data_IF_132422067719
#
_entry.id   IF_132422067719
#
_cell.length_a   1.000
_cell.length_b   1.000
_cell.length_c   1.000
_cell.angle_alpha   90.00
_cell.angle_beta   90.00
_cell.angle_gamma   90.00
#
_symmetry.space_group_name_H-M   'P 1'
#
loop_
_entity.id
_entity.type
_entity.pdbx_description
1 polymer ?
#
# COMPACT_ATOMS: atom_id res chain seq x y z
N UNK A 1 21.22 10.47 21.87
CA UNK A 1 20.48 9.33 22.61
C UNK A 1 19.78 8.79 21.44
N UNK A 2 19.77 7.42 21.16
CA UNK A 2 19.72 6.43 20.36
C UNK A 2 17.99 6.45 20.00
N UNK A 3 17.72 7.26 20.04
CA UNK A 3 15.52 7.11 19.55
C UNK A 3 15.80 6.42 18.25
N UNK A 4 15.98 5.01 18.57
CA UNK A 4 15.29 4.40 17.13
C UNK A 4 14.21 3.81 16.96
N UNK A 5 12.66 4.79 16.47
CA UNK A 5 11.56 4.06 16.43
C UNK A 5 11.48 3.53 15.34
N UNK A 6 10.91 2.22 14.91
CA UNK A 6 10.74 1.82 13.71
C UNK A 6 9.47 0.71 14.21
N UNK A 7 8.90 0.62 13.06
CA UNK A 7 7.92 -0.45 12.80
C UNK A 7 8.56 -1.43 12.10
N UNK A 8 8.26 -3.16 12.89
CA UNK A 8 8.32 -4.54 12.37
C UNK A 8 6.81 -4.93 11.88
N UNK A 9 7.05 -5.51 11.18
CA UNK A 9 5.34 -6.51 10.44
C UNK A 9 5.78 -7.50 11.49
N UNK A 10 4.84 -7.81 11.75
CA UNK A 10 4.40 -8.99 12.91
C UNK A 10 4.59 -10.65 12.06
N UNK A 11 5.47 -11.46 12.88
CA UNK A 11 6.06 -12.35 12.40
C UNK A 11 4.79 -13.29 11.80
N UNK A 12 3.90 -12.86 11.93
CA UNK A 12 2.59 -14.05 10.85
C UNK A 12 2.24 -13.21 10.21
N UNK A 13 2.52 -11.97 9.66
CA UNK A 13 1.95 -11.27 8.37
C UNK A 13 2.32 -11.92 6.47
N UNK A 14 1.47 -11.84 6.25
CA UNK A 14 1.62 -12.41 5.43
C UNK A 14 2.75 -12.28 4.47
N UNK A 15 2.99 -10.70 3.99
CA UNK A 15 4.27 -10.46 3.50
C UNK A 15 5.41 -10.40 4.01
N UNK A 16 5.67 -10.86 4.77
CA UNK A 16 6.84 -11.96 5.25
C UNK A 16 7.25 -12.63 3.75
N UNK A 17 6.43 -13.67 3.39
CA UNK A 17 6.83 -14.71 3.11
C UNK A 17 6.52 -13.91 1.71
N UNK A 18 6.13 -13.05 0.49
CA UNK A 18 5.82 -12.67 -0.03
C UNK A 18 7.22 -12.15 -0.53
N UNK A 19 7.78 -12.74 -1.66
CA UNK A 19 9.44 -12.89 -2.73
C UNK A 19 8.61 -12.07 -3.81
N UNK A 20 7.45 -11.65 -4.42
CA UNK A 20 7.11 -10.49 -5.25
C UNK A 20 7.49 -10.66 -6.82
N UNK A 21 7.66 -12.02 -6.93
CA UNK A 21 8.36 -12.90 -8.73
C UNK A 21 7.77 -12.68 -9.57
N UNK A 22 6.39 -11.82 -9.24
CA UNK A 22 4.94 -11.25 -10.54
C UNK A 22 5.42 -9.73 -10.78
N UNK A 23 6.45 -9.00 -10.44
CA UNK A 23 6.92 -7.72 -10.21
C UNK A 23 6.44 -7.09 -9.49
N UNK A 24 6.53 -5.39 -8.95
CA UNK A 24 6.12 -4.93 -7.37
C UNK A 24 6.19 -3.17 -7.89
N UNK A 25 5.46 -2.91 -7.03
CA UNK A 25 6.06 -1.71 -7.07
C UNK A 25 6.38 -1.14 -5.35
N UNK A 26 7.64 -0.34 -5.35
CA UNK A 26 7.84 -0.12 -3.82
C UNK A 26 7.57 1.34 -3.91
N UNK A 27 6.62 1.75 -2.92
CA UNK A 27 6.55 3.83 -3.20
C UNK A 27 7.05 4.38 -1.54
N UNK A 28 7.41 5.13 -1.43
CA UNK A 28 7.39 5.73 -0.04
C UNK A 28 7.48 7.46 -0.18
N UNK A 29 6.53 8.22 0.56
CA UNK A 29 6.43 9.36 0.94
C UNK A 29 7.74 9.85 2.12
N UNK A 30 8.24 10.40 2.01
CA UNK A 30 8.75 10.89 3.24
C UNK A 30 9.58 12.30 2.88
N UNK A 31 10.14 12.52 3.98
CA UNK A 31 10.93 13.94 4.02
C UNK A 31 12.38 13.79 5.36
N UNK A 32 13.53 14.23 4.21
CA UNK A 32 14.23 14.33 5.47
C UNK A 32 14.27 15.51 6.17
N UNK A 33 14.80 15.12 7.08
CA UNK A 33 15.19 16.23 8.03
C UNK A 33 15.92 17.39 7.80
N UNK A 34 15.77 18.94 8.01
CA UNK A 34 16.68 19.51 7.54
C UNK A 34 18.14 20.01 8.19
N UNK A 35 17.79 19.24 9.54
CA UNK A 35 19.43 19.23 10.34
C UNK A 35 20.41 18.13 9.93
N UNK A 36 19.82 17.48 8.86
CA UNK A 36 20.51 15.83 8.24
C UNK A 36 21.80 16.38 7.36
N UNK A 37 23.25 15.09 8.50
CA UNK A 37 24.81 15.76 7.91
C UNK A 37 24.92 14.19 7.65
N UNK A 38 25.67 14.64 6.60
CA UNK A 38 26.86 12.85 5.99
C UNK A 38 27.28 12.77 7.38
N UNK A 39 27.92 13.22 8.82
CA UNK A 39 28.46 13.26 9.34
C UNK A 39 27.67 12.11 10.78
N UNK A 40 26.55 12.54 10.66
CA UNK A 40 25.52 11.87 11.93
C UNK A 40 24.60 10.95 11.38
N UNK A 41 24.03 11.28 9.73
CA UNK A 41 22.97 10.46 9.35
C UNK A 41 22.86 10.05 7.92
N UNK A 42 24.07 9.66 7.67
CA UNK A 42 24.61 9.15 6.23
C UNK A 42 24.07 7.63 6.83
N UNK A 43 23.31 6.57 5.80
CA UNK A 43 23.24 5.51 5.71
C UNK A 43 21.58 4.99 6.61
N UNK A 44 20.76 6.00 6.47
CA UNK A 44 19.59 5.96 7.34
C UNK A 44 18.47 5.25 6.19
N UNK A 45 17.95 4.36 6.83
CA UNK A 45 16.92 3.38 6.14
C UNK A 45 15.38 3.99 6.22
N UNK A 46 14.72 4.28 5.14
CA UNK A 46 13.33 4.43 4.98
C UNK A 46 12.98 2.77 5.21
N UNK A 47 13.70 1.91 4.62
CA UNK A 47 12.69 0.63 4.34
C UNK A 47 13.77 -0.54 4.94
N UNK A 48 13.95 -1.45 5.41
CA UNK A 48 14.41 -2.81 4.72
C UNK A 48 13.64 -4.15 4.97
N UNK A 49 13.91 -5.13 4.69
CA UNK A 49 13.77 -6.71 5.03
C UNK A 49 14.79 -7.08 5.74
N UNK A 50 14.55 -7.44 7.03
CA UNK A 50 15.66 -8.50 7.52
C UNK A 50 16.37 -9.67 7.27
N UNK A 51 17.17 -9.59 8.16
CA UNK A 51 17.90 -10.81 7.68
C UNK A 51 19.50 -10.64 7.05
N UNK A 52 20.26 -12.00 7.31
CA UNK A 52 21.94 -11.71 6.17
C UNK A 52 21.44 -12.22 5.19
N UNK A 53 22.10 -11.66 3.82
CA UNK A 53 21.73 -12.03 2.74
C UNK A 53 22.70 -12.98 2.18
N UNK A 54 24.22 -12.89 3.16
CA UNK A 54 24.81 -13.83 2.98
C UNK A 54 24.40 -15.51 3.55
N UNK A 55 23.36 -15.63 3.92
CA UNK A 55 22.67 -16.89 4.56
C UNK A 55 21.32 -17.23 3.38
N UNK A 56 20.92 -17.12 2.80
CA UNK A 56 20.31 -16.78 1.56
C UNK A 56 20.69 -18.82 1.05
N UNK A 57 19.60 -19.19 0.54
CA UNK A 57 20.84 -20.38 -0.25
C UNK A 57 21.20 -19.89 -1.41
N UNK A 58 22.08 -20.79 -1.93
CA UNK A 58 22.73 -20.20 -3.10
C UNK A 58 23.53 -19.03 -3.10
N UNK A 59 23.29 -18.36 -2.44
CA UNK A 59 24.64 -16.73 -2.14
C UNK A 59 25.70 -17.11 -2.33
N UNK A 60 25.87 -16.28 -3.39
CA UNK A 60 27.55 -16.63 -3.86
C UNK A 60 28.45 -14.88 -4.05
N UNK A 61 27.60 -13.93 -3.59
CA UNK A 61 28.11 -12.53 -3.51
C UNK A 61 28.76 -12.18 -2.21
N UNK A 62 29.48 -10.96 -2.53
CA UNK A 62 30.24 -9.82 -1.40
C UNK A 62 29.17 -9.59 -0.49
N UNK A 63 29.42 -8.67 0.36
CA UNK A 63 28.26 -8.25 1.36
C UNK A 63 27.75 -8.81 2.20
N UNK A 64 27.73 -9.51 2.62
CA UNK A 64 26.99 -11.04 3.41
C UNK A 64 26.43 -10.79 4.12
N UNK A 65 26.92 -9.39 5.27
CA UNK A 65 26.37 -8.97 6.37
C UNK A 65 24.65 -7.64 6.06
N UNK A 66 25.01 -7.15 4.84
CA UNK A 66 23.45 -6.77 4.55
C UNK A 66 22.81 -7.63 4.34
N UNK A 67 21.47 -6.78 4.56
CA UNK A 67 20.14 -7.60 4.77
C UNK A 67 19.81 -7.83 3.18
N UNK A 68 18.69 -8.40 2.82
CA UNK A 68 17.99 -8.70 1.82
C UNK A 68 17.41 -7.75 0.95
N UNK A 69 16.86 -6.56 1.85
CA UNK A 69 16.62 -5.35 1.38
C UNK A 69 17.55 -4.12 1.47
N UNK A 70 17.80 -3.46 1.05
CA UNK A 70 18.14 -1.60 1.55
C UNK A 70 17.57 -0.52 1.32
N UNK A 71 16.56 0.05 1.51
CA UNK A 71 15.46 1.18 0.68
C UNK A 71 16.31 2.28 1.76
N UNK A 72 17.32 3.56 1.97
CA UNK A 72 18.47 4.08 2.14
C UNK A 72 18.69 5.32 1.39
N UNK A 73 19.12 6.16 2.67
CA UNK A 73 19.91 7.30 2.14
C UNK A 73 21.19 7.33 2.24
N UNK A 74 22.49 7.96 1.14
CA UNK A 74 23.64 7.66 1.51
C UNK A 74 24.18 8.77 2.51
N UNK A 75 25.21 8.82 2.14
CA UNK A 75 26.32 9.68 2.67
C UNK A 75 26.32 11.48 1.67
N UNK A 76 25.66 11.15 -0.08
CA UNK A 76 25.29 12.14 -0.38
C UNK A 76 24.03 12.12 -0.69
N UNK A 77 23.09 11.96 0.06
CA UNK A 77 21.43 12.03 0.18
C UNK A 77 20.83 11.40 -0.76
N UNK A 78 21.60 9.96 -1.55
CA UNK A 78 21.01 9.76 -2.61
C UNK A 78 20.34 8.68 -1.82
N UNK A 79 19.20 8.53 -2.83
CA UNK A 79 18.23 7.26 -2.24
C UNK A 79 18.94 6.16 -2.97
N UNK A 80 19.07 5.07 -2.09
CA UNK A 80 19.44 3.62 -2.48
C UNK A 80 18.50 2.48 -2.15
N UNK A 81 18.05 2.08 -3.84
CA UNK A 81 17.28 0.85 -3.71
C UNK A 81 17.81 -0.54 -4.20
N UNK A 82 18.05 -1.00 -2.96
CA UNK A 82 19.11 -2.36 -2.93
C UNK A 82 18.56 -3.55 -2.45
N UNK A 83 17.77 -4.14 -3.53
CA UNK A 83 17.22 -5.58 -2.91
C UNK A 83 18.46 -6.65 -3.30
N UNK A 84 17.96 -7.89 -2.50
CA UNK A 84 18.79 -9.59 -3.08
C UNK A 84 17.49 -9.39 -4.07
N UNK A 85 17.79 -10.22 -5.22
CA UNK A 85 16.51 -10.46 -6.43
C UNK A 85 17.39 -11.89 -6.61
N UNK A 86 16.49 -12.51 -7.60
CA UNK A 86 16.70 -13.90 -8.05
C UNK A 86 16.89 -13.89 -9.66
N UNK A 87 18.26 -14.22 -10.20
CA UNK A 87 18.37 -14.72 -11.42
C UNK A 87 16.96 -15.87 -11.92
N UNK A 88 17.12 -16.18 -13.52
CA UNK A 88 16.01 -17.01 -13.84
C UNK A 88 16.39 -18.34 -13.42
N UNK A 89 17.76 -18.57 -13.24
CA UNK A 89 17.99 -19.73 -12.27
C UNK A 89 17.96 -20.02 -11.22
N UNK A 90 17.07 -19.00 -10.98
CA UNK A 90 16.70 -18.88 -9.12
C UNK A 90 17.69 -18.71 -7.70
N UNK A 91 19.21 -17.88 -8.64
CA UNK A 91 20.27 -18.02 -7.32
C UNK A 91 20.13 -16.58 -6.81
N UNK A 92 20.18 -16.11 -6.14
CA UNK A 92 20.53 -14.89 -5.23
C UNK A 92 21.56 -13.68 -5.93
N UNK A 93 21.41 -12.53 -6.45
CA UNK A 93 22.26 -11.77 -6.43
C UNK A 93 21.75 -10.20 -5.95
N UNK A 94 22.61 -9.32 -5.29
CA UNK A 94 22.62 -8.25 -4.83
C UNK A 94 22.31 -7.07 -6.33
N UNK A 95 21.94 -6.29 -6.20
CA UNK A 95 21.89 -5.02 -7.22
C UNK A 95 21.30 -3.86 -6.54
N UNK A 96 21.46 -2.80 -6.95
CA UNK A 96 21.43 -1.41 -6.30
C UNK A 96 21.43 -0.36 -7.85
N UNK A 97 19.53 0.30 -7.36
CA UNK A 97 19.15 1.75 -8.40
C UNK A 97 19.93 3.23 -7.24
N UNK A 98 19.94 3.37 -7.57
CA UNK A 98 20.56 4.89 -7.23
C UNK A 98 20.13 6.19 -7.30
N UNK A 99 19.43 7.35 -6.76
CA UNK A 99 18.82 8.41 -7.50
C UNK A 99 20.53 9.58 -7.59
N UNK A 100 19.86 10.57 -8.02
CA UNK A 100 20.65 11.70 -7.35
C UNK A 100 20.29 12.38 -6.00
N UNK A 101 21.13 12.86 -5.59
CA UNK A 101 20.97 14.20 -4.36
C UNK A 101 19.42 14.27 -4.26
N UNK A 102 18.52 14.13 -3.00
CA UNK A 102 17.79 14.75 -2.96
C UNK A 102 17.46 15.93 -1.70
N UNK A 103 16.85 16.73 -2.01
CA UNK A 103 16.51 18.06 -1.09
C UNK A 103 16.04 17.41 0.28
N UNK A 104 16.24 17.76 1.16
CA UNK A 104 16.07 18.15 2.85
C UNK A 104 14.58 19.03 2.93
N UNK A 105 14.20 18.78 3.81
CA UNK A 105 12.94 19.33 4.15
C UNK A 105 11.96 19.72 3.11
N UNK A 106 11.95 18.88 2.26
CA UNK A 106 10.99 18.72 1.19
C UNK A 106 10.34 17.18 1.24
N UNK A 107 9.16 16.97 1.42
CA UNK A 107 8.13 15.88 1.22
C UNK A 107 8.34 15.25 -0.19
N UNK A 108 9.19 13.89 -0.29
CA UNK A 108 9.74 13.48 -1.24
C UNK A 108 9.03 12.29 -2.13
N UNK A 109 8.13 11.42 -3.37
CA UNK A 109 7.79 10.43 -3.10
C UNK A 109 9.03 9.54 -3.91
N UNK A 110 9.20 8.87 -3.74
CA UNK A 110 10.23 7.74 -4.55
C UNK A 110 9.38 6.39 -4.89
N UNK A 111 8.78 6.00 -6.16
CA UNK A 111 8.15 4.91 -6.64
C UNK A 111 9.42 3.95 -7.28
N UNK A 112 9.38 2.70 -6.79
CA UNK A 112 10.78 1.50 -7.34
C UNK A 112 9.50 0.89 -8.41
N UNK A 113 9.29 0.51 -9.31
CA UNK A 113 8.63 -0.22 -10.36
C UNK A 113 9.72 -1.30 -10.91
N UNK A 114 9.34 -2.50 -10.39
CA UNK A 114 9.96 -3.93 -11.36
C UNK A 114 8.64 -4.71 -12.38
N UNK A 115 8.92 -4.32 -13.75
CA UNK A 115 8.25 -4.98 -14.38
C UNK A 115 8.94 -6.25 -14.65
N UNK A 116 7.65 -7.39 -14.69
CA UNK A 116 7.86 -8.94 -14.69
C UNK A 116 8.42 -9.26 -16.30
N UNK A 117 7.77 -8.33 -17.54
CA UNK A 117 8.44 -8.40 -18.74
C UNK A 117 9.76 -8.12 -19.25
N UNK A 118 9.91 -7.28 -19.08
CA UNK A 118 11.46 -6.50 -18.91
C UNK A 118 12.24 -6.57 -18.20
N UNK A 119 12.06 -7.18 -16.65
CA UNK A 119 12.68 -7.32 -15.77
C UNK A 119 13.29 -6.32 -15.49
N UNK A 120 12.74 -5.16 -15.82
CA UNK A 120 13.67 -4.23 -15.48
C UNK A 120 13.28 -3.14 -14.20
N UNK A 121 13.95 -3.04 -13.08
CA UNK A 121 13.31 -1.80 -11.85
C UNK A 121 14.07 -0.39 -12.16
N UNK A 122 13.03 0.53 -12.05
CA UNK A 122 13.25 1.74 -12.57
C UNK A 122 12.72 2.60 -11.22
N UNK A 123 13.98 3.67 -10.87
CA UNK A 123 13.55 4.16 -9.73
C UNK A 123 13.28 5.64 -10.41
N UNK A 124 12.24 5.70 -9.53
CA UNK A 124 11.51 7.55 -10.08
C UNK A 124 11.74 8.31 -8.82
N UNK A 125 12.31 9.58 -8.36
CA UNK A 125 12.21 10.76 -7.52
C UNK A 125 11.52 11.92 -7.94
N UNK A 126 10.68 11.95 -7.27
CA UNK A 126 9.44 13.28 -7.90
C UNK A 126 8.44 12.87 -9.04
N UNK A 127 8.94 11.68 -9.57
CA UNK A 127 7.86 11.13 -10.56
C UNK A 127 8.81 11.09 -11.83
N UNK A 128 9.82 11.62 -11.83
CA UNK A 128 11.07 11.86 -12.89
C UNK A 128 11.68 10.37 -12.61
N UNK A 129 11.82 9.42 -13.79
CA UNK A 129 13.19 8.68 -13.95
C UNK A 129 14.16 8.56 -13.40
N UNK A 130 14.83 7.63 -12.86
CA UNK A 130 16.31 7.70 -13.15
C UNK A 130 16.83 7.05 -13.53
N UNK A 131 18.09 7.26 -14.04
CA UNK A 131 18.42 6.77 -15.33
C UNK A 131 19.37 5.61 -14.44
N UNK A 132 19.88 4.93 -13.40
CA UNK A 132 20.96 3.99 -12.79
C UNK A 132 19.79 3.14 -12.33
N UNK A 133 19.22 2.05 -13.40
CA UNK A 133 18.46 1.13 -13.27
C UNK A 133 19.05 -0.38 -13.11
N UNK A 134 18.41 -1.66 -12.71
CA UNK A 134 18.79 -2.96 -12.91
C UNK A 134 17.50 -3.72 -13.83
N UNK A 135 18.82 -4.40 -14.44
CA UNK A 135 17.89 -5.34 -15.73
C UNK A 135 18.09 -6.64 -14.89
N UNK A 136 17.40 -7.46 -15.59
CA UNK A 136 17.01 -9.28 -15.53
C UNK A 136 16.81 -9.15 -13.81
N UNK A 137 15.99 -8.46 -13.26
CA UNK A 137 15.72 -8.64 -11.64
C UNK A 137 14.07 -9.07 -11.60
N UNK A 138 13.93 -10.17 -11.20
CA UNK A 138 12.92 -11.30 -10.29
C UNK A 138 12.99 -11.13 -8.69
N UNK A 139 11.35 -10.26 -8.72
CA UNK A 139 11.45 -10.57 -7.15
C UNK A 139 12.35 -9.59 -6.04
N UNK A 140 11.97 -10.11 -4.94
CA UNK A 140 13.27 -9.57 -3.70
C UNK A 140 13.36 -11.16 -2.71
N UNK A 141 14.13 -11.39 -2.62
CA UNK A 141 14.84 -12.79 -1.75
C UNK A 141 14.52 -12.42 -0.50
N UNK A 142 14.42 -13.16 0.37
CA UNK A 142 14.09 -12.91 1.67
C UNK A 142 14.16 -14.00 2.66
N UNK A 143 13.76 -14.21 3.68
CA UNK A 143 13.78 -15.51 4.75
C UNK A 143 11.96 -15.21 5.09
N UNK A 144 11.46 -16.30 5.23
CA UNK A 144 9.74 -16.28 5.04
C UNK A 144 9.13 -15.64 6.36
N UNK A 145 9.89 -15.63 7.18
CA UNK A 145 9.68 -14.84 8.54
C UNK A 145 10.35 -14.01 9.46
N UNK A 146 11.17 -13.57 8.12
CA UNK A 146 11.87 -12.22 8.42
C UNK A 146 11.02 -10.93 8.26
N UNK A 147 11.05 -9.79 9.20
CA UNK A 147 10.14 -8.95 8.74
C UNK A 147 10.54 -7.98 8.06
N UNK A 148 9.39 -7.35 7.29
CA UNK A 148 9.97 -6.22 6.97
C UNK A 148 9.78 -4.69 8.10
N UNK A 149 10.80 -4.16 7.93
CA UNK A 149 10.88 -2.87 9.11
C UNK A 149 10.78 -1.52 8.41
N UNK A 150 10.40 -0.85 8.80
CA UNK A 150 9.89 0.66 8.60
C UNK A 150 10.80 1.92 9.29
N UNK A 151 11.65 2.93 9.10
CA UNK A 151 12.57 4.12 9.77
C UNK A 151 13.89 3.14 10.11
N UNK A 152 14.13 2.13 9.75
CA UNK A 152 15.78 1.48 10.32
C UNK A 152 16.15 0.38 9.65
N UNK A 153 17.09 0.35 9.20
CA UNK A 153 17.94 -1.15 8.58
C UNK A 153 18.46 -1.97 9.68
N UNK A 154 19.21 -2.59 8.94
CA UNK A 154 19.86 -4.07 9.48
C UNK A 154 21.59 -4.14 9.06
N UNK A 155 22.65 -4.25 9.54
CA UNK A 155 23.92 -4.81 9.89
C UNK A 155 24.06 -5.78 10.11
N UNK A 156 24.60 -7.31 9.85
CA UNK A 156 25.12 -8.30 10.25
C UNK A 156 24.36 -8.30 11.58
N UNK A 157 23.05 -8.70 11.10
CA UNK A 157 21.87 -8.79 12.36
C UNK A 157 21.84 -7.74 13.47
N UNK A 158 22.62 -6.79 13.41
CA UNK A 158 22.30 -5.44 14.14
C UNK A 158 21.36 -4.27 13.45
N UNK A 159 20.85 -4.13 14.50
CA UNK A 159 19.65 -2.56 14.16
C UNK A 159 20.23 -1.61 13.46
N UNK A 160 20.29 -0.84 12.85
CA UNK A 160 21.14 0.57 12.25
C UNK A 160 20.18 1.53 11.71
N UNK A 161 20.84 2.65 11.18
CA UNK A 161 20.72 3.30 10.06
C UNK A 161 19.66 4.36 10.50
N UNK A 162 18.88 4.17 11.80
CA UNK A 162 17.34 4.94 11.89
C UNK A 162 17.22 6.34 11.01
N UNK A 163 16.45 6.26 10.48
CA UNK A 163 15.67 7.26 9.83
C UNK A 163 15.72 8.92 10.28
N UNK A 164 16.27 10.06 9.51
CA UNK A 164 16.02 11.13 10.57
C UNK A 164 15.22 12.12 9.66
N UNK A 165 14.26 12.07 9.92
CA UNK A 165 12.81 12.88 9.34
C UNK A 165 11.34 11.99 9.22
N UNK A 166 10.54 12.32 8.88
CA UNK A 166 9.11 12.01 8.45
C UNK A 166 9.05 10.80 7.72
N UNK A 167 7.89 9.75 7.73
CA UNK A 167 7.46 8.86 6.86
C UNK A 167 5.86 9.17 6.90
N UNK A 168 5.75 9.65 5.98
CA UNK A 168 4.55 9.74 5.78
C UNK A 168 3.73 8.25 5.36
N UNK A 169 3.92 7.87 4.35
CA UNK A 169 3.07 6.74 3.71
C UNK A 169 4.70 5.74 2.62
N UNK A 170 4.51 4.03 3.34
CA UNK A 170 4.82 3.29 2.49
C UNK A 170 3.65 2.02 1.92
N UNK A 171 3.83 1.67 0.89
CA UNK A 171 3.06 1.00 0.15
C UNK A 171 4.29 0.00 -0.90
N UNK A 172 3.65 -1.10 -0.70
CA UNK A 172 4.43 -2.51 -1.76
C UNK A 172 2.99 -3.47 -2.13
N UNK A 173 3.21 -2.94 -3.32
CA UNK A 173 2.03 -4.02 -4.36
C UNK A 173 3.08 -4.86 -5.19
N UNK A 174 2.19 -5.85 -5.40
CA UNK A 174 2.28 -6.69 -6.03
C UNK A 174 1.98 -6.28 -7.59
N UNK A 175 3.19 -6.15 -8.52
CA UNK A 175 2.58 -5.80 -10.10
C UNK A 175 3.33 -4.60 -10.45
N UNK A 176 3.89 -4.19 -11.63
CA UNK A 176 4.45 -2.51 -12.12
C UNK A 176 3.47 -1.80 -12.11
N UNK A 177 3.11 -1.15 -11.30
CA UNK A 177 2.11 -0.06 -11.22
C UNK A 177 2.21 1.23 -11.56
N UNK A 178 1.79 1.80 -12.96
CA UNK A 178 1.52 2.94 -13.61
C UNK A 178 1.81 4.35 -12.57
N UNK A 179 2.46 5.49 -13.64
CA UNK A 179 2.19 6.61 -12.28
C UNK A 179 1.26 7.20 -12.17
N UNK A 180 0.01 6.50 -13.10
CA UNK A 180 -1.63 6.95 -12.56
C UNK A 180 -2.20 6.15 -11.48
N UNK A 181 -1.69 5.15 -10.98
CA UNK A 181 -2.13 4.15 -9.88
C UNK A 181 -0.84 4.77 -8.26
N UNK A 182 0.29 5.22 -8.49
CA UNK A 182 0.98 5.46 -7.86
C UNK A 182 0.31 6.69 -6.56
N UNK A 183 0.85 6.66 -5.15
CA UNK A 183 0.34 7.43 -4.14
C UNK A 183 -0.03 8.91 -4.22
N UNK A 184 0.73 9.39 -5.42
CA UNK A 184 0.83 11.05 -5.61
C UNK A 184 -0.39 11.06 -6.75
N UNK A 185 -0.56 9.78 -7.23
CA UNK A 185 -1.87 10.12 -8.16
C UNK A 185 -2.95 10.29 -7.38
N UNK A 186 -3.51 11.77 -8.19
CA UNK A 186 -5.11 11.94 -7.41
C UNK A 186 -5.94 11.51 -8.13
N UNK A 187 -6.43 10.22 -7.13
CA UNK A 187 -7.99 9.59 -7.46
C UNK A 187 -9.00 10.26 -8.06
N UNK A 188 -9.23 9.87 -9.05
CA UNK A 188 -10.29 10.78 -9.92
C UNK A 188 -11.68 10.77 -8.98
N UNK A 189 -12.81 11.49 -9.60
CA UNK A 189 -13.50 11.54 -8.73
C UNK A 189 -15.05 11.67 -9.46
N UNK A 190 -15.72 9.94 -9.55
CA UNK A 190 -16.76 10.07 -9.98
C UNK A 190 -17.90 10.11 -9.24
N UNK A 191 -19.10 10.71 -9.99
CA UNK A 191 -20.18 11.13 -9.23
C UNK A 191 -21.43 10.78 -9.41
N UNK A 192 -22.53 10.12 -9.24
CA UNK A 192 -23.88 10.34 -9.91
C UNK A 192 -24.60 11.33 -9.74
N UNK A 193 -25.93 11.43 -10.46
CA UNK A 193 -26.63 12.88 -9.98
C UNK A 193 -28.02 12.84 -9.04
N UNK A 194 -27.84 11.64 -8.56
CA UNK A 194 -28.80 11.65 -7.38
C UNK A 194 -30.21 10.60 -7.86
N UNK A 195 -29.96 9.95 -9.37
CA UNK A 195 -30.88 8.85 -9.82
C UNK A 195 -30.28 7.94 -9.88
N UNK A 196 -31.12 6.38 -10.21
CA UNK A 196 -31.01 5.33 -10.55
C UNK A 196 -29.64 5.76 -11.77
N UNK A 197 -28.63 4.47 -11.86
CA UNK A 197 -27.45 4.73 -12.75
C UNK A 197 -26.50 3.57 -13.19
N UNK A 198 -25.93 3.50 -14.16
CA UNK A 198 -24.90 2.84 -14.22
C UNK A 198 -23.82 3.94 -14.07
N UNK A 199 -22.93 3.79 -13.15
CA UNK A 199 -21.87 4.31 -12.86
C UNK A 199 -20.14 3.44 -13.35
N UNK A 200 -19.54 4.02 -14.26
CA UNK A 200 -18.23 3.57 -14.31
C UNK A 200 -17.06 4.71 -14.19
N UNK A 201 -16.05 3.79 -13.31
CA UNK A 201 -14.81 4.39 -13.53
C UNK A 201 -13.80 4.10 -14.10
N UNK A 202 -12.80 4.84 -13.89
CA UNK A 202 -11.30 4.84 -15.07
C UNK A 202 -10.63 2.93 -14.64
N UNK A 203 -9.37 3.22 -15.55
CA UNK A 203 -7.95 2.21 -15.40
C UNK A 203 -7.43 2.85 -14.17
N UNK A 204 -7.73 3.93 -13.23
CA UNK A 204 -6.82 4.02 -12.60
C UNK A 204 -7.23 4.46 -11.07
N UNK A 205 -7.29 4.49 -10.14
CA UNK A 205 -7.50 4.44 -8.98
C UNK A 205 -8.80 5.48 -8.37
N UNK A 206 -9.93 5.18 -8.32
CA UNK A 206 -11.02 6.53 -8.45
C UNK A 206 -11.80 6.63 -6.81
N UNK A 207 -12.19 7.95 -7.10
CA UNK A 207 -13.31 7.72 -5.70
C UNK A 207 -14.79 7.77 -6.31
N UNK A 208 -15.60 6.85 -6.17
CA UNK A 208 -16.51 6.73 -6.84
C UNK A 208 -18.17 6.66 -6.03
N UNK A 209 -19.00 7.92 -5.99
CA UNK A 209 -20.35 8.11 -5.49
C UNK A 209 -20.95 7.56 -6.23
N UNK A 210 -22.39 7.69 -5.92
CA UNK A 210 -23.48 7.25 -6.77
C UNK A 210 -24.83 8.28 -6.14
N UNK A 211 -24.47 9.11 -4.85
CA UNK A 211 -25.29 9.56 -4.76
C UNK A 211 -26.79 9.21 -4.51
N UNK A 212 -27.77 9.44 -3.94
CA UNK A 212 -29.08 9.23 -4.03
C UNK A 212 -29.75 8.48 -4.88
N UNK A 213 -30.45 6.98 -5.25
CA UNK A 213 -30.62 6.64 -6.41
C UNK A 213 -30.50 5.07 -5.99
N UNK A 214 -30.63 4.17 -6.73
CA UNK A 214 -30.08 2.47 -6.55
C UNK A 214 -29.29 2.29 -8.05
N UNK A 215 -28.18 2.11 -7.49
CA UNK A 215 -26.79 2.35 -9.03
C UNK A 215 -26.32 1.35 -8.85
N UNK A 216 -25.54 1.23 -10.59
CA UNK A 216 -24.81 0.21 -10.43
C UNK A 216 -23.22 1.20 -10.82
N UNK A 217 -22.64 0.42 -9.79
CA UNK A 217 -21.13 0.75 -9.87
C UNK A 217 -19.89 0.10 -9.90
N UNK A 218 -19.14 0.30 -10.46
CA UNK A 218 -18.05 -0.73 -11.98
C UNK A 218 -16.76 0.28 -11.32
N UNK A 219 -15.74 -0.09 -10.48
CA UNK A 219 -14.58 0.21 -10.38
C UNK A 219 -13.58 0.68 -11.49
N UNK A 220 -13.56 -0.44 -12.24
CA UNK A 220 -12.37 -0.64 -13.41
C UNK A 220 -11.23 -1.13 -13.27
N UNK A 221 -10.75 -0.24 -13.30
CA UNK A 221 -8.85 -0.80 -12.76
C UNK A 221 -8.33 0.00 -11.97
N UNK A 222 -7.50 -0.14 -11.48
CA UNK A 222 -6.63 0.36 -10.35
C UNK A 222 -7.68 0.23 -8.38
N UNK A 223 -6.54 1.09 -7.45
CA UNK A 223 -7.40 0.85 -6.00
C UNK A 223 -8.43 1.58 -6.16
N UNK A 224 -9.75 1.51 -5.95
CA UNK A 224 -10.93 2.38 -6.21
C UNK A 224 -11.31 2.00 -4.54
N UNK A 225 -12.08 3.15 -4.49
CA UNK A 225 -12.69 4.21 -3.27
C UNK A 225 -14.30 4.10 -3.80
N UNK A 226 -15.19 3.18 -3.10
CA UNK A 226 -16.55 3.54 -3.11
C UNK A 226 -17.41 4.34 -1.86
N UNK A 227 -17.54 5.24 -2.22
CA UNK A 227 -18.04 6.37 -1.12
C UNK A 227 -19.86 6.46 -1.19
N UNK A 228 -20.42 6.36 0.38
CA UNK A 228 -21.41 6.34 0.83
C UNK A 228 -21.50 7.43 1.87
N UNK A 229 -22.36 8.52 1.17
CA UNK A 229 -21.81 9.86 2.65
C UNK A 229 -23.30 9.71 3.03
N UNK A 230 -24.68 9.68 2.48
CA UNK A 230 -26.10 9.11 3.33
C UNK A 230 -26.71 8.48 3.60
N UNK A 231 -27.75 8.44 4.50
CA UNK A 231 -29.12 7.66 4.33
C UNK A 231 -29.58 7.51 3.81
N UNK A 232 -29.69 8.24 2.63
CA UNK A 232 -30.43 8.19 1.84
C UNK A 232 -30.37 7.89 0.38
N UNK A 233 -29.11 7.14 0.53
CA UNK A 233 -28.15 6.04 -0.60
C UNK A 233 -30.00 5.04 -1.03
N UNK A 234 -29.79 4.47 -2.23
CA UNK A 234 -30.64 3.44 -2.84
C UNK A 234 -30.00 2.05 -2.11
N UNK A 235 -30.10 1.40 -2.54
CA UNK A 235 -29.76 -0.29 -2.27
C UNK A 235 -28.62 -0.40 -3.64
N UNK A 236 -27.43 0.02 -3.66
CA UNK A 236 -26.27 0.08 -4.59
C UNK A 236 -25.80 -1.36 -4.67
N UNK A 237 -25.62 -1.34 -6.27
CA UNK A 237 -24.79 -2.19 -6.69
C UNK A 237 -23.24 -2.66 -7.17
N UNK A 238 -22.15 -2.73 -6.14
CA UNK A 238 -20.72 -2.63 -6.73
C UNK A 238 -20.73 -4.22 -7.84
N UNK A 239 -20.20 -4.18 -9.00
CA UNK A 239 -20.00 -5.22 -10.17
C UNK A 239 -18.98 -5.94 -9.94
N UNK A 240 -17.41 -5.33 -9.38
CA UNK A 240 -15.98 -5.50 -9.58
C UNK A 240 -15.31 -5.43 -8.16
N UNK A 241 -16.27 -5.96 -6.58
CA UNK A 241 -15.01 -5.21 -5.92
C UNK A 241 -13.64 -5.96 -6.06
N UNK A 242 -12.90 -5.66 -5.23
CA UNK A 242 -11.89 -6.39 -4.98
C UNK A 242 -11.50 -6.26 -3.71
N UNK A 243 -11.48 -6.59 -2.59
CA UNK A 243 -11.23 -6.98 -1.07
C UNK A 243 -9.84 -6.67 -1.01
N UNK A 244 -9.08 -6.92 -2.09
CA UNK A 244 -7.55 -6.66 -1.67
C UNK A 244 -7.12 -5.39 -2.42
N UNK A 245 -7.30 -5.02 -3.00
CA UNK A 245 -7.41 -3.35 -3.36
C UNK A 245 -8.30 -2.41 -3.41
N UNK A 246 -9.57 -2.89 -3.57
CA UNK A 246 -10.50 -1.38 -3.27
C UNK A 246 -11.18 -1.19 -1.69
N UNK A 247 -11.61 -0.07 -1.58
CA UNK A 247 -12.28 0.52 -0.29
C UNK A 247 -13.48 1.11 -0.43
N UNK A 248 -14.30 0.52 1.22
CA UNK A 248 -15.57 1.02 0.99
C UNK A 248 -15.31 2.57 2.41
N UNK A 249 -15.88 3.58 1.72
CA UNK A 249 -16.00 4.47 2.51
C UNK A 249 -17.20 5.20 2.92
N UNK A 250 -17.72 5.21 4.30
CA UNK A 250 -18.77 5.24 5.22
C UNK A 250 -18.61 6.45 6.35
N UNK A 251 -17.65 7.27 6.42
CA UNK A 251 -17.27 8.01 7.19
C UNK A 251 -18.38 9.46 6.86
N UNK A 252 -18.65 9.71 5.81
CA UNK A 252 -20.09 10.82 5.58
C UNK A 252 -21.31 10.25 6.15
N UNK A 253 -21.82 8.59 5.75
CA UNK A 253 -23.00 8.03 6.35
C UNK A 253 -22.73 8.25 7.92
N UNK A 254 -22.06 7.81 8.37
CA UNK A 254 -21.70 7.80 10.35
C UNK A 254 -21.68 8.91 10.83
N UNK A 255 -21.35 10.36 9.51
CA UNK A 255 -21.38 11.39 10.04
C UNK A 255 -22.62 11.81 10.68
N UNK A 256 -23.19 11.31 9.17
CA UNK A 256 -25.26 12.25 8.83
C UNK A 256 -25.49 10.96 10.10
N UNK A 257 -25.26 9.87 10.12
CA UNK A 257 -25.88 9.04 11.34
C UNK A 257 -25.78 9.42 13.21
N UNK A 258 -24.41 10.42 13.04
CA UNK A 258 -24.23 10.89 14.48
C UNK A 258 -23.78 10.22 15.19
N UNK A 259 -22.77 9.05 14.60
CA UNK A 259 -21.96 7.87 15.43
C UNK A 259 -20.77 8.42 15.95
N UNK A 260 -20.82 8.29 16.90
CA UNK A 260 -19.55 8.99 17.73
C UNK A 260 -18.29 7.74 18.79
N UNK A 261 -18.69 6.66 18.08
CA UNK A 261 -17.96 5.02 18.25
C UNK A 261 -16.63 4.84 17.35
N UNK A 262 -16.08 4.00 18.23
CA UNK A 262 -14.72 3.76 17.21
C UNK A 262 -14.94 2.21 16.20
N UNK A 263 -15.61 1.47 16.57
CA UNK A 263 -15.95 0.60 15.57
C UNK A 263 -17.38 0.44 15.54
N UNK A 264 -18.11 0.79 14.46
CA UNK A 264 -19.37 0.70 13.98
C UNK A 264 -19.56 -0.73 13.93
N UNK A 265 -18.82 -1.76 13.42
CA UNK A 265 -19.51 -3.21 13.15
C UNK A 265 -20.03 -3.83 14.95
N UNK A 266 -18.84 -3.33 15.47
CA UNK A 266 -18.97 -4.10 16.97
C UNK A 266 -19.92 -3.38 17.60
N UNK A 267 -20.06 -2.31 17.61
CA UNK A 267 -21.49 -1.21 18.39
C UNK A 267 -23.38 -1.63 17.81
N UNK A 268 -22.67 -2.58 16.30
CA UNK A 268 -24.07 -3.16 15.44
C UNK A 268 -24.67 -1.98 14.75
N UNK A 269 -23.69 -0.79 14.77
CA UNK A 269 -24.20 0.64 13.80
C UNK A 269 -24.18 -0.31 12.11
N UNK A 270 -23.11 -1.15 11.91
CA UNK A 270 -23.09 -1.69 10.21
C UNK A 270 -22.91 -3.06 10.60
N UNK A 271 -23.32 -3.82 9.78
CA UNK A 271 -23.19 -5.43 9.07
C UNK A 271 -23.25 -5.47 8.26
N UNK A 272 -22.50 -6.61 7.84
CA UNK A 272 -22.59 -7.48 6.69
C UNK A 272 -23.36 -8.54 6.90
N UNK A 273 -24.25 -9.49 5.73
CA UNK A 273 -24.99 -10.00 5.75
C UNK A 273 -24.64 -10.89 4.05
N UNK A 274 -24.37 -12.08 3.80
CA UNK A 274 -24.43 -12.93 2.69
C UNK A 274 -25.79 -13.28 1.96
N UNK A 275 -25.63 -12.78 0.68
CA UNK A 275 -26.83 -13.56 -0.04
C UNK A 275 -26.50 -13.97 -1.11
N UNK A 276 -27.27 -15.26 -1.91
CA UNK A 276 -26.86 -15.99 -3.19
C UNK A 276 -26.58 -14.74 -4.06
N UNK A 277 -25.99 -13.39 -4.11
CA UNK A 277 -25.51 -12.65 -5.32
C UNK A 277 -24.48 -11.78 -4.26
N UNK A 278 -24.10 -12.10 -3.46
CA UNK A 278 -22.56 -11.54 -2.88
C UNK A 278 -23.60 -10.83 -0.91
N UNK A 279 -22.39 -10.31 -0.48
CA UNK A 279 -22.25 -9.51 0.79
C UNK A 279 -23.10 -8.54 0.82
N UNK A 280 -24.00 -8.19 1.66
CA UNK A 280 -24.99 -6.61 1.56
C UNK A 280 -24.06 -6.05 3.07
N UNK A 281 -23.32 -4.78 2.63
CA UNK A 281 -23.06 -3.64 3.94
C UNK A 281 -24.52 -3.22 4.23
N UNK A 282 -25.01 -3.35 5.65
CA UNK A 282 -26.60 -3.01 6.25
C UNK A 282 -25.95 -1.68 7.27
N UNK A 283 -26.44 -0.96 7.77
CA UNK A 283 -26.85 0.06 8.44
C UNK A 283 -27.78 0.03 9.51
N UNK A 284 -27.51 0.45 10.45
CA UNK A 284 -29.04 0.79 11.74
C UNK A 284 -29.70 1.68 11.24
N UNK A 285 -31.76 1.74 11.11
CA UNK A 285 -32.19 3.06 10.44
C UNK A 285 -31.93 3.27 12.12
N UNK A 286 -31.99 5.15 11.35
CA UNK A 286 -31.87 6.09 12.59
C UNK A 286 -33.28 5.52 13.46
N UNK A 287 -33.17 5.94 15.22
CA UNK A 287 -33.90 5.84 16.00
C UNK A 287 -34.61 4.65 15.89
N UNK A 288 -34.40 3.56 15.01
CA UNK A 288 -35.01 2.07 15.52
C UNK A 288 -33.90 1.06 15.47
N UNK A 289 -33.29 0.62 16.93
CA UNK A 289 -32.41 -0.37 17.19
C UNK A 289 -32.84 -1.33 16.54
N UNK A 290 -31.75 -2.19 15.85
CA UNK A 290 -31.70 -3.32 15.40
C UNK A 290 -32.80 -3.82 14.23
N UNK A 291 -33.11 -2.51 13.57
CA UNK A 291 -34.13 -2.20 12.23
C UNK A 291 -32.49 -1.84 11.19
N UNK A 292 -32.41 -2.70 10.37
CA UNK A 292 -31.46 -1.98 9.32
C UNK A 292 -31.96 -2.07 7.54
N UNK A 293 -31.41 -1.43 7.52
CA UNK A 293 -31.39 -0.88 5.52
C UNK A 293 -30.11 -1.58 5.04
N UNK A 294 -30.58 -1.95 3.61
CA UNK A 294 -29.41 -2.43 2.75
C UNK A 294 -28.61 -0.88 2.58
N UNK A 295 -27.29 -0.65 2.25
CA UNK A 295 -26.63 0.03 1.72
C UNK A 295 -26.27 -0.09 0.32
N UNK A 296 -24.96 -1.43 0.02
CA UNK A 296 -24.43 -1.47 -0.88
C UNK A 296 -24.73 -3.05 -1.09
N UNK A 297 -24.81 -3.98 -2.05
CA UNK A 297 -24.41 -5.29 -2.72
C UNK A 297 -23.07 -5.08 -3.18
N UNK A 298 -22.11 -6.09 -2.69
CA UNK A 298 -20.77 -6.32 -3.28
C UNK A 298 -21.04 -7.84 -4.07
N UNK A 299 -21.58 -7.50 -5.08
CA UNK A 299 -21.87 -8.33 -6.67
C UNK A 299 -20.71 -9.77 -6.67
N UNK A 300 -21.04 -11.17 -5.97
CA UNK A 300 -20.16 -12.01 -6.15
C UNK A 300 -19.16 -12.31 -5.27
N UNK A 301 -19.04 -10.88 -4.37
CA UNK A 301 -18.18 -11.41 -2.97
C UNK A 301 -18.73 -11.36 -1.95
N UNK A 302 -18.54 -12.72 -0.99
CA UNK A 302 -18.54 -13.19 -0.28
C UNK A 302 -18.18 -12.31 1.29
N UNK A 303 -19.35 -11.73 2.39
CA UNK A 303 -19.10 -11.94 3.31
C UNK A 303 -17.86 -11.67 4.07
N UNK A 304 -17.31 -13.09 3.95
CA UNK A 304 -16.09 -13.78 4.67
C UNK A 304 -14.89 -13.40 4.22
N UNK A 305 -14.77 -12.56 2.45
CA UNK A 305 -13.76 -11.97 1.56
C UNK A 305 -13.58 -10.23 2.55
N UNK A 306 -14.57 -9.95 2.72
CA UNK A 306 -14.42 -8.43 3.60
C UNK A 306 -14.33 -8.07 4.66
N UNK A 307 -12.94 -8.39 4.98
CA UNK A 307 -12.38 -8.03 6.01
C UNK A 307 -12.48 -6.46 6.71
N UNK A 308 -12.47 -6.15 7.77
CA UNK A 308 -12.83 -4.70 8.45
C UNK A 308 -11.59 -3.65 7.80
N UNK A 309 -10.50 -3.84 7.19
CA UNK A 309 -10.14 -3.10 6.23
C UNK A 309 -9.90 -2.66 4.89
N UNK A 310 -11.71 -3.21 4.34
CA UNK A 310 -12.10 -3.07 3.25
C UNK A 310 -12.82 -2.18 3.36
N UNK A 311 -13.40 -1.50 4.59
CA UNK A 311 -14.76 -0.86 4.85
C UNK A 311 -13.79 0.24 5.74
N UNK A 312 -13.16 1.41 5.08
CA UNK A 312 -13.01 2.46 5.87
C UNK A 312 -13.42 3.21 6.63
N UNK A 313 -13.97 2.44 8.21
CA UNK A 313 -14.31 4.09 9.08
C UNK A 313 -13.35 4.67 9.70
N UNK A 314 -13.38 5.90 9.51
CA UNK A 314 -12.30 6.57 10.48
C UNK A 314 -13.25 6.96 11.70
#
# INVERSE_FOLDING_TARGET
GTGRSHFATQTTAPINGEFLRTGYTVEAIFKVDPEWSATTNAWMFIMGRDGKRGELPGWSGGGTESPPLQFAISNLREVQWEPTMYRTNNTPYATAAWSGEIMNDTWTHVAIVNDPESKNTTMYVAGAPVLRNVNGAEGIAGFPNNPWVIGAGMWNNGRGGGFFGNISEIRVSKGALTSSQWLTARKARVKGSGARQAILGGATDDMISGNPGADTLTGGGGADTFVFNTSREGMDTITDFDPADNMVNVAGLLQELLYTGSDPFTDGKLRLTDTPSGAVLQFETPGRAGTYRNLVLFSGVPATQLHGKSVLIF
#
